data_IF_014264351878
#
_entry.id   IF_014264351878
#
_cell.length_a   1.000
_cell.length_b   1.000
_cell.length_c   1.000
_cell.angle_alpha   90.00
_cell.angle_beta   90.00
_cell.angle_gamma   90.00
#
_symmetry.space_group_name_H-M   'P 1'
#
loop_
_entity.id
_entity.type
_entity.pdbx_description
1 polymer ?
#
# COMPACT_ATOMS: atom_id res chain seq x y z
N UNK A 1 -10.62 -32.45 45.15
CA UNK A 1 -9.91 -32.55 44.29
C UNK A 1 -10.54 -32.20 43.00
N UNK A 2 -10.21 -30.66 42.48
CA UNK A 2 -11.05 -30.46 41.00
C UNK A 2 -10.43 -30.69 40.10
N UNK A 3 -11.26 -31.49 39.56
CA UNK A 3 -10.78 -32.01 38.18
C UNK A 3 -10.02 -31.10 37.15
N UNK A 4 -8.79 -31.62 36.58
CA UNK A 4 -7.84 -31.11 35.58
C UNK A 4 -8.76 -31.60 33.93
N UNK A 5 -8.82 -30.41 33.41
CA UNK A 5 -8.97 -30.84 31.84
C UNK A 5 -7.54 -31.44 31.68
N UNK A 6 -7.91 -32.91 30.81
CA UNK A 6 -6.79 -33.43 30.63
C UNK A 6 -6.48 -33.38 29.24
N UNK A 7 -5.46 -32.13 28.35
CA UNK A 7 -5.23 -31.97 27.15
C UNK A 7 -4.63 -33.54 26.78
N UNK A 8 -5.11 -33.29 25.38
CA UNK A 8 -4.62 -34.60 24.15
C UNK A 8 -3.61 -34.47 23.68
N UNK A 9 -3.08 -32.56 23.35
CA UNK A 9 -1.76 -32.55 22.69
C UNK A 9 -1.12 -31.52 23.67
N UNK A 10 0.66 -31.52 23.61
CA UNK A 10 1.19 -30.23 24.24
C UNK A 10 1.77 -29.28 22.81
N UNK A 11 1.55 -28.23 23.50
CA UNK A 11 2.29 -27.28 22.60
C UNK A 11 3.57 -26.63 22.94
N UNK A 12 4.93 -26.70 22.28
CA UNK A 12 5.87 -25.86 22.99
C UNK A 12 6.66 -24.34 22.52
N UNK A 13 6.44 -23.75 23.76
CA UNK A 13 6.20 -22.16 23.81
C UNK A 13 7.81 -21.62 24.08
N UNK A 14 7.52 -20.23 23.10
CA UNK A 14 9.41 -19.73 23.19
C UNK A 14 9.89 -19.88 24.75
N UNK A 15 8.62 -19.00 25.43
CA UNK A 15 8.53 -18.58 26.99
C UNK A 15 7.42 -19.02 27.79
N UNK A 16 7.60 -19.57 29.17
CA UNK A 16 6.99 -20.01 30.17
C UNK A 16 6.66 -18.94 30.91
N UNK A 17 5.36 -18.30 31.12
CA UNK A 17 4.92 -16.94 31.60
C UNK A 17 4.92 -17.81 32.87
N UNK A 18 5.21 -18.13 33.64
CA UNK A 18 5.28 -18.68 35.40
C UNK A 18 5.61 -17.40 36.01
N UNK A 19 5.40 -17.19 37.23
CA UNK A 19 5.63 -16.68 38.32
C UNK A 19 6.03 -17.35 39.58
N UNK A 20 7.13 -16.86 40.11
CA UNK A 20 7.58 -17.34 41.57
C UNK A 20 6.18 -17.52 42.56
N UNK A 21 6.05 -18.12 43.85
CA UNK A 21 4.68 -17.91 44.56
C UNK A 21 5.01 -16.62 45.11
N UNK A 22 5.97 -16.16 45.75
CA UNK A 22 6.59 -15.12 46.46
C UNK A 22 6.35 -13.57 45.48
N UNK A 23 6.10 -13.67 44.41
CA UNK A 23 5.84 -12.83 43.33
C UNK A 23 4.58 -12.41 42.79
N UNK A 24 3.70 -13.60 43.30
CA UNK A 24 2.01 -13.61 42.76
C UNK A 24 1.71 -12.79 42.94
N UNK A 25 1.21 -12.00 42.37
CA UNK A 25 0.52 -10.34 43.08
C UNK A 25 -1.46 -10.67 42.24
N UNK A 26 -0.97 -11.83 41.51
CA UNK A 26 -2.53 -11.81 40.63
C UNK A 26 -2.71 -13.02 40.31
N UNK A 27 -3.13 -13.99 41.35
CA UNK A 27 -3.10 -15.30 41.57
C UNK A 27 -4.20 -16.05 40.62
N UNK A 28 -5.49 -15.05 40.09
CA UNK A 28 -6.62 -15.42 39.56
C UNK A 28 -5.62 -15.67 37.79
N UNK A 29 -4.53 -15.25 37.45
CA UNK A 29 -4.06 -14.97 36.02
C UNK A 29 -2.63 -16.10 35.88
N UNK A 30 -1.62 -15.87 37.58
CA UNK A 30 -0.70 -16.69 37.27
C UNK A 30 -0.65 -17.83 37.11
N UNK A 31 0.54 -18.27 36.68
CA UNK A 31 0.67 -19.50 36.52
C UNK A 31 1.97 -19.26 37.21
N UNK A 32 1.83 -20.26 38.41
CA UNK A 32 2.98 -20.72 39.98
C UNK A 32 4.04 -21.45 38.69
N UNK A 33 5.16 -20.78 39.25
CA UNK A 33 6.36 -21.66 38.98
C UNK A 33 6.72 -23.37 39.45
N UNK A 34 6.30 -23.46 40.86
CA UNK A 34 6.26 -24.56 41.27
C UNK A 34 5.45 -25.72 41.07
N UNK A 35 4.19 -25.38 40.70
CA UNK A 35 3.49 -26.04 39.46
C UNK A 35 3.78 -26.59 38.54
N UNK A 36 4.61 -26.35 37.77
CA UNK A 36 5.22 -26.55 36.31
C UNK A 36 6.62 -27.19 36.13
N UNK A 37 6.23 -28.55 36.59
CA UNK A 37 7.30 -29.48 36.60
C UNK A 37 7.82 -29.80 34.95
N UNK A 38 7.40 -29.61 34.01
CA UNK A 38 7.37 -30.04 32.63
C UNK A 38 6.28 -28.81 31.94
N UNK A 39 6.64 -28.98 30.14
CA UNK A 39 5.89 -28.59 29.31
C UNK A 39 4.44 -29.23 28.86
N UNK A 40 4.29 -29.67 29.83
CA UNK A 40 2.74 -30.49 29.75
C UNK A 40 2.30 -30.26 30.98
N UNK A 41 2.74 -29.84 32.30
CA UNK A 41 1.86 -28.92 33.13
C UNK A 41 1.80 -27.35 32.64
N UNK A 42 3.09 -26.91 32.09
CA UNK A 42 2.14 -25.88 31.83
C UNK A 42 1.12 -25.38 31.34
N UNK A 43 1.22 -26.34 29.87
CA UNK A 43 -0.01 -26.51 28.53
C UNK A 43 -1.70 -26.68 29.61
N UNK A 44 -1.36 -27.58 30.49
CA UNK A 44 -2.47 -28.36 31.20
C UNK A 44 -3.22 -27.01 32.57
N UNK A 45 -2.18 -26.26 32.60
CA UNK A 45 -2.35 -24.74 33.95
C UNK A 45 -3.07 -23.83 33.12
N UNK A 46 -2.30 -23.73 31.67
CA UNK A 46 -2.65 -22.72 31.12
C UNK A 46 -4.82 -23.20 30.41
N UNK A 47 -4.44 -24.19 29.52
CA UNK A 47 -5.77 -24.94 29.42
C UNK A 47 -7.11 -24.57 30.68
N UNK A 48 -6.23 -25.32 32.00
CA UNK A 48 -7.29 -24.82 33.14
C UNK A 48 -7.73 -23.64 33.44
N UNK A 49 -6.85 -22.60 33.40
CA UNK A 49 -7.04 -21.48 34.07
C UNK A 49 -7.98 -20.94 33.18
N UNK A 50 -8.29 -21.04 31.38
CA UNK A 50 -9.17 -20.54 30.74
C UNK A 50 -10.15 -21.15 31.05
N UNK A 51 -10.61 -21.93 31.16
CA UNK A 51 -11.25 -23.32 31.63
C UNK A 51 -12.65 -22.95 32.50
N UNK A 52 -11.21 -22.14 33.78
CA UNK A 52 -12.22 -21.71 35.10
C UNK A 52 -12.44 -20.20 35.49
N UNK A 53 -11.88 -19.71 34.14
CA UNK A 53 -12.28 -18.06 34.51
C UNK A 53 -13.41 -17.48 33.94
N UNK A 54 -13.80 -16.30 34.80
CA UNK A 54 -14.67 -15.98 34.47
C UNK A 54 -14.70 -15.45 32.86
N UNK A 55 -16.20 -15.15 32.39
CA UNK A 55 -15.68 -15.41 30.89
C UNK A 55 -15.39 -13.62 30.56
N UNK A 56 -15.77 -12.70 31.64
CA UNK A 56 -15.50 -11.34 31.37
C UNK A 56 -14.42 -10.89 31.50
N UNK A 57 -13.35 -11.67 32.36
CA UNK A 57 -11.70 -11.97 32.11
C UNK A 57 -10.64 -12.75 31.73
N UNK A 58 -11.51 -13.28 30.68
CA UNK A 58 -10.61 -13.89 29.71
C UNK A 58 -9.41 -12.86 28.72
N UNK A 59 -10.23 -11.56 28.58
CA UNK A 59 -9.37 -10.49 28.24
C UNK A 59 -7.89 -10.38 29.25
N UNK A 60 -8.07 -9.94 30.58
CA UNK A 60 -7.30 -9.50 31.11
C UNK A 60 -6.28 -10.93 31.28
N UNK A 61 -6.78 -12.00 31.29
CA UNK A 61 -5.32 -13.33 31.22
C UNK A 61 -4.86 -13.19 30.46
N UNK A 62 -5.08 -13.05 29.14
CA UNK A 62 -4.35 -13.01 27.44
C UNK A 62 -3.42 -11.42 27.56
N UNK A 63 -4.00 -10.19 28.33
CA UNK A 63 -2.95 -8.81 28.79
C UNK A 63 -1.73 -9.33 29.55
N UNK A 64 -2.68 -9.70 30.89
CA UNK A 64 -1.30 -10.30 31.98
C UNK A 64 -0.12 -10.90 31.27
N UNK A 65 -0.39 -12.19 30.83
CA UNK A 65 0.66 -12.91 30.07
C UNK A 65 1.25 -12.38 29.12
N UNK A 66 0.68 -11.59 27.82
CA UNK A 66 1.66 -10.89 27.19
C UNK A 66 2.67 -9.79 27.74
N UNK A 67 2.31 -9.66 28.81
CA UNK A 67 3.70 -8.53 29.77
C UNK A 67 4.65 -9.25 30.02
N UNK A 68 4.59 -10.63 30.33
CA UNK A 68 5.87 -11.22 30.58
C UNK A 68 6.15 -12.04 29.86
N UNK A 69 6.58 -12.05 28.42
CA UNK A 69 6.63 -12.62 27.37
C UNK A 69 7.62 -11.25 26.49
N UNK A 70 8.92 -11.69 25.55
CA UNK A 70 9.58 -10.86 25.27
C UNK A 70 8.77 -10.74 23.61
N UNK A 71 8.43 -11.73 23.83
CA UNK A 71 7.58 -11.93 21.88
C UNK A 71 5.93 -12.46 22.26
N UNK A 72 5.40 -11.44 22.77
CA UNK A 72 3.86 -12.01 23.09
C UNK A 72 2.90 -12.37 21.40
N UNK A 73 3.32 -11.76 20.18
CA UNK A 73 2.84 -12.87 18.64
C UNK A 73 3.58 -14.09 19.13
N UNK A 74 4.27 -14.39 19.00
CA UNK A 74 4.64 -16.11 19.17
C UNK A 74 3.89 -16.79 20.21
N UNK A 75 4.37 -15.89 21.59
CA UNK A 75 3.28 -16.39 22.86
C UNK A 75 1.70 -17.39 22.66
N UNK A 76 1.29 -15.73 22.09
CA UNK A 76 -0.28 -15.89 21.41
C UNK A 76 -0.55 -16.66 19.96
N UNK A 77 0.31 -16.93 19.61
CA UNK A 77 0.60 -18.03 18.37
C UNK A 77 0.34 -19.54 18.89
N UNK A 78 1.25 -19.66 20.09
CA UNK A 78 1.18 -21.09 20.52
C UNK A 78 0.36 -21.08 21.56
N UNK A 79 -0.39 -20.32 22.12
CA UNK A 79 -1.75 -20.41 22.78
C UNK A 79 -2.53 -20.71 22.11
N UNK A 80 -2.88 -20.12 20.84
CA UNK A 80 -3.77 -20.26 19.42
C UNK A 80 -4.44 -21.64 18.87
N UNK A 81 -2.35 -22.30 19.05
CA UNK A 81 -2.44 -23.59 18.70
C UNK A 81 -3.12 -25.22 19.37
N UNK A 82 -2.55 -24.32 21.09
CA UNK A 82 -2.66 -25.38 21.88
C UNK A 82 -4.07 -25.53 22.42
N UNK A 83 -5.05 -24.42 22.06
CA UNK A 83 -6.81 -24.80 22.05
C UNK A 83 -7.10 -25.06 20.76
N UNK A 84 -6.20 -24.78 19.55
CA UNK A 84 -6.63 -26.13 18.14
C UNK A 84 -6.53 -27.33 18.27
N UNK A 85 -5.31 -28.03 19.09
CA UNK A 85 -4.83 -29.26 19.21
C UNK A 85 -6.11 -29.67 20.40
N UNK A 86 -6.76 -28.88 21.28
CA UNK A 86 -7.09 -29.58 21.97
C UNK A 86 -9.31 -29.10 21.81
N UNK A 87 -9.43 -28.95 21.05
CA UNK A 87 -10.64 -28.50 20.30
C UNK A 87 -11.72 -29.23 21.40
N UNK A 88 -11.57 -30.37 20.78
CA UNK A 88 -12.33 -31.23 21.87
C UNK A 88 -12.78 -31.10 23.01
N UNK A 89 -12.06 -30.45 23.78
CA UNK A 89 -12.50 -30.15 25.09
C UNK A 89 -13.65 -28.64 25.60
N UNK A 90 -13.78 -28.03 24.19
CA UNK A 90 -14.31 -26.64 23.94
C UNK A 90 -15.73 -27.33 23.23
N UNK A 91 -16.04 -28.07 22.37
CA UNK A 91 -16.85 -28.67 21.26
C UNK A 91 -17.28 -29.65 22.17
N UNK A 92 -17.25 -30.53 23.18
CA UNK A 92 -17.97 -31.21 23.38
C UNK A 92 -18.48 -30.65 24.65
N UNK A 93 -18.80 -29.63 25.09
CA UNK A 93 -18.90 -29.37 26.15
C UNK A 93 -20.12 -27.60 25.89
N UNK A 94 -20.20 -27.10 26.95
CA UNK A 94 -20.69 -25.78 26.92
C UNK A 94 -20.16 -24.64 26.86
N UNK A 95 -18.87 -24.60 26.41
CA UNK A 95 -17.87 -24.20 26.54
C UNK A 95 -17.03 -23.12 24.99
N UNK A 96 -18.14 -24.15 24.07
CA UNK A 96 -17.65 -23.44 22.69
C UNK A 96 -17.92 -22.12 22.20
N UNK A 97 -18.39 -21.23 22.94
CA UNK A 97 -18.77 -19.58 23.35
C UNK A 97 -17.01 -19.25 23.47
N UNK A 98 -16.76 -19.55 24.83
CA UNK A 98 -14.90 -19.81 25.12
C UNK A 98 -14.11 -19.82 24.14
N UNK A 99 -14.06 -20.64 23.63
CA UNK A 99 -13.14 -20.96 22.35
C UNK A 99 -13.04 -19.83 21.45
N UNK A 100 -14.65 -19.49 20.73
CA UNK A 100 -14.59 -18.58 19.81
C UNK A 100 -14.14 -16.97 20.62
N UNK A 101 -13.94 -16.84 22.02
CA UNK A 101 -14.06 -15.50 22.28
C UNK A 101 -12.60 -15.82 22.50
N UNK A 102 -11.91 -16.54 23.23
CA UNK A 102 -9.97 -16.82 23.07
C UNK A 102 -9.67 -16.84 21.43
N UNK A 103 -10.17 -17.24 20.93
CA UNK A 103 -9.75 -16.57 19.43
C UNK A 103 -10.24 -15.33 19.02
N UNK A 104 -10.72 -14.35 19.15
CA UNK A 104 -11.53 -13.01 19.10
C UNK A 104 -10.13 -12.40 19.89
N UNK A 105 -10.37 -12.89 21.23
CA UNK A 105 -8.99 -11.92 22.19
C UNK A 105 -7.67 -11.79 21.47
N UNK A 106 -7.45 -13.34 20.93
CA UNK A 106 -5.75 -13.39 20.48
C UNK A 106 -5.72 -12.58 19.30
N UNK A 107 -6.51 -12.57 18.04
CA UNK A 107 -6.68 -11.76 17.19
C UNK A 107 -6.44 -10.42 17.03
N UNK A 108 -7.74 -10.00 18.15
CA UNK A 108 -7.20 -8.49 18.79
C UNK A 108 -6.37 -8.42 19.66
N UNK A 109 -5.76 -8.63 20.00
CA UNK A 109 -4.32 -8.30 20.90
C UNK A 109 -3.30 -8.93 20.13
N UNK A 110 -3.30 -9.50 18.64
CA UNK A 110 -2.55 -9.54 17.60
C UNK A 110 -2.21 -8.10 16.63
N UNK A 111 -3.47 -7.83 16.51
CA UNK A 111 -3.57 -6.64 15.90
C UNK A 111 -3.06 -5.39 16.53
N UNK A 112 -3.64 -5.12 18.33
CA UNK A 112 -2.93 -4.35 18.89
C UNK A 112 -1.52 -4.22 18.95
N UNK A 113 -0.93 -5.56 19.66
CA UNK A 113 0.56 -5.25 19.68
C UNK A 113 0.78 -5.17 17.97
N UNK A 114 0.36 -5.48 16.67
CA UNK A 114 1.32 -4.77 15.57
C UNK A 114 1.16 -3.71 15.54
N UNK A 115 0.06 -2.76 15.39
CA UNK A 115 -0.26 -1.32 15.75
C UNK A 115 0.64 -0.78 16.94
N UNK A 116 0.83 -1.31 17.62
CA UNK A 116 1.96 -0.62 19.18
C UNK A 116 3.17 -0.87 18.91
N UNK A 117 3.64 -2.33 18.15
CA UNK A 117 4.88 -2.88 17.63
C UNK A 117 5.19 -1.84 16.95
N UNK A 118 4.45 -1.59 15.63
CA UNK A 118 4.99 -0.22 15.29
C UNK A 118 5.25 1.29 15.37
N UNK A 119 4.87 1.13 16.55
CA UNK A 119 4.96 2.47 17.51
C UNK A 119 6.39 2.59 18.13
N UNK A 120 7.03 1.37 18.37
CA UNK A 120 8.16 0.75 19.40
C UNK A 120 9.06 -0.30 18.78
N UNK A 121 9.12 -1.15 17.40
CA UNK A 121 9.99 -1.14 16.83
C UNK A 121 10.99 -0.18 16.03
N UNK A 122 11.02 1.52 16.53
CA UNK A 122 11.88 2.12 16.26
C UNK A 122 12.99 1.57 16.90
N UNK A 123 13.86 0.87 16.18
CA UNK A 123 15.52 1.08 17.27
C UNK A 123 15.80 2.38 17.73
N UNK A 124 16.08 2.17 18.68
CA UNK A 124 16.75 3.13 19.58
C UNK A 124 17.27 4.59 18.62
N UNK A 125 16.20 4.91 18.51
CA UNK A 125 16.68 6.30 17.78
C UNK A 125 17.32 7.60 18.68
N UNK A 126 18.78 8.04 18.41
CA UNK A 126 19.64 8.42 19.03
C UNK A 126 18.39 10.13 19.38
N UNK A 127 18.20 10.41 20.63
CA UNK A 127 17.49 11.27 21.58
C UNK A 127 17.60 12.62 20.49
N UNK A 128 18.89 13.00 19.54
CA UNK A 128 19.35 14.02 18.61
C UNK A 128 17.85 14.40 18.11
N UNK A 129 16.95 12.87 17.55
CA UNK A 129 15.97 12.90 16.27
C UNK A 129 14.56 13.16 17.20
N UNK A 130 14.96 12.74 18.44
CA UNK A 130 13.17 12.57 19.15
C UNK A 130 12.96 14.46 19.54
N UNK A 131 11.75 14.84 18.96
CA UNK A 131 11.18 15.81 18.68
C UNK A 131 10.70 16.22 20.82
N UNK A 132 10.06 15.17 21.11
CA UNK A 132 9.10 15.22 22.39
C UNK A 132 8.92 13.52 22.82
N UNK A 133 8.75 13.40 24.29
CA UNK A 133 8.60 12.26 24.49
C UNK A 133 6.88 12.17 25.49
N UNK A 134 6.39 11.28 25.81
CA UNK A 134 5.02 11.45 26.51
C UNK A 134 5.51 9.90 27.48
N UNK A 135 4.26 9.33 28.55
CA UNK A 135 4.44 8.17 29.08
C UNK A 135 4.44 6.98 28.08
N UNK A 136 3.54 7.10 27.08
CA UNK A 136 3.07 6.31 25.87
C UNK A 136 3.79 6.40 25.01
N UNK A 137 4.20 7.47 24.16
CA UNK A 137 5.36 7.16 22.79
C UNK A 137 6.24 8.54 22.70
N UNK A 138 7.28 8.36 22.48
CA UNK A 138 7.39 9.43 21.70
C UNK A 138 7.27 9.84 20.17
N UNK A 139 7.72 11.35 20.16
CA UNK A 139 7.28 12.38 18.55
C UNK A 139 8.79 12.53 18.03
N UNK A 140 8.91 11.95 16.72
CA UNK A 140 10.10 12.30 16.33
C UNK A 140 9.60 12.51 14.67
N UNK A 141 9.74 14.09 13.86
CA UNK A 141 9.42 14.69 12.58
C UNK A 141 10.15 13.81 11.89
N UNK A 142 11.64 13.26 12.17
CA UNK A 142 12.44 12.47 11.10
C UNK A 142 11.96 11.05 10.44
N UNK A 143 11.09 10.18 11.95
CA UNK A 143 10.44 9.12 11.28
C UNK A 143 9.56 9.43 10.85
N UNK A 144 8.59 10.29 11.10
CA UNK A 144 7.28 10.77 10.37
C UNK A 144 7.11 11.27 8.78
N UNK A 145 8.44 11.72 8.41
CA UNK A 145 9.16 11.79 7.22
C UNK A 145 9.37 11.08 6.31
N UNK A 146 9.94 9.81 7.19
CA UNK A 146 10.31 8.27 6.10
C UNK A 146 9.05 7.89 6.06
N UNK A 147 8.30 7.75 7.11
CA UNK A 147 6.49 7.35 6.97
C UNK A 147 5.63 7.72 5.57
N UNK A 148 5.79 8.98 5.41
CA UNK A 148 5.34 9.77 4.52
C UNK A 148 5.69 9.74 3.03
N UNK A 149 6.91 9.28 2.96
CA UNK A 149 7.57 8.44 1.58
C UNK A 149 6.66 7.24 1.16
N UNK A 150 6.23 6.38 2.04
CA UNK A 150 5.85 5.31 1.94
C UNK A 150 4.12 5.47 1.33
N UNK A 151 3.49 6.57 1.77
CA UNK A 151 2.07 7.03 1.16
C UNK A 151 1.96 7.45 -0.11
N UNK A 152 1.19 6.79 -0.43
CA UNK A 152 0.77 7.19 -2.01
C UNK A 152 0.33 8.72 -2.43
N UNK A 153 -0.74 8.63 -1.80
CA UNK A 153 -1.35 9.93 -2.43
C UNK A 153 -1.70 11.28 -1.26
N UNK A 154 -1.64 12.44 -1.98
CA UNK A 154 -1.76 13.40 -1.03
C UNK A 154 -2.76 13.40 0.17
N UNK A 155 -3.66 13.04 -0.23
CA UNK A 155 -4.85 12.77 0.84
C UNK A 155 -4.14 12.18 2.17
N UNK A 156 -3.99 10.87 2.12
CA UNK A 156 -3.60 9.80 3.22
C UNK A 156 -2.34 11.01 3.49
N UNK A 157 -1.32 11.41 2.87
CA UNK A 157 -0.30 12.00 3.89
C UNK A 157 -1.11 13.58 4.64
N UNK A 158 -1.78 13.63 4.00
CA UNK A 158 -2.56 15.13 4.67
C UNK A 158 -3.25 14.39 6.09
N UNK A 159 -3.99 13.37 6.16
CA UNK A 159 -4.56 12.68 6.67
C UNK A 159 -3.88 12.42 8.00
N UNK A 160 -2.54 11.79 7.45
CA UNK A 160 -1.65 10.89 8.65
C UNK A 160 -0.94 12.22 9.33
N UNK A 161 -0.90 13.47 8.79
CA UNK A 161 0.28 14.86 9.20
C UNK A 161 -0.81 14.83 10.08
N UNK A 162 -2.34 15.10 9.65
CA UNK A 162 -2.96 15.76 10.86
C UNK A 162 -3.22 15.16 12.13
N UNK A 163 -3.23 14.33 12.16
CA UNK A 163 -3.38 12.57 13.14
C UNK A 163 -2.70 12.75 14.34
N UNK A 164 -1.16 13.03 13.42
CA UNK A 164 -0.07 12.72 14.11
C UNK A 164 0.43 14.07 14.92
N UNK A 165 0.10 14.91 14.24
CA UNK A 165 -0.39 16.64 15.16
C UNK A 165 -1.51 16.30 16.16
N UNK A 166 -2.10 15.96 15.72
CA UNK A 166 -3.65 16.30 16.84
C UNK A 166 -3.19 15.32 18.17
N UNK A 167 -2.44 13.89 17.49
CA UNK A 167 -1.99 12.43 18.64
C UNK A 167 -0.48 13.47 19.80
N UNK A 168 -0.04 14.54 18.97
CA UNK A 168 0.89 15.22 19.69
C UNK A 168 0.55 16.60 20.65
N UNK A 169 -0.60 17.36 20.18
CA UNK A 169 -1.58 18.73 21.20
C UNK A 169 -1.83 17.84 21.97
N UNK A 170 -2.88 16.73 21.86
CA UNK A 170 -3.43 16.01 23.11
C UNK A 170 -2.48 15.37 24.01
N UNK A 171 -1.40 14.86 23.69
CA UNK A 171 -0.44 14.10 24.66
C UNK A 171 0.13 15.15 25.74
N UNK A 172 0.00 14.12 26.92
CA UNK A 172 0.84 15.19 27.97
C UNK A 172 2.14 14.75 27.76
N UNK A 173 3.21 15.78 27.65
CA UNK A 173 4.49 15.46 27.47
C UNK A 173 5.19 15.65 28.08
N UNK A 174 6.07 14.93 28.51
CA UNK A 174 7.17 14.90 29.97
C UNK A 174 8.40 15.88 29.77
N UNK A 175 8.73 14.97 28.11
CA UNK A 175 9.64 15.97 27.41
C UNK A 175 9.93 16.69 26.31
N UNK A 176 10.33 17.90 25.88
CA UNK A 176 10.55 18.18 24.30
C UNK A 176 12.03 18.48 24.45
N UNK A 177 12.59 18.21 23.26
CA UNK A 177 13.95 18.39 23.07
C UNK A 177 13.86 19.62 22.05
N UNK A 178 14.62 20.64 22.79
CA UNK A 178 14.63 22.40 22.57
C UNK A 178 15.79 22.43 21.31
N UNK A 179 16.54 21.36 20.65
CA UNK A 179 17.41 21.60 19.41
C UNK A 179 16.72 21.50 18.15
N UNK A 180 14.88 20.73 18.56
CA UNK A 180 14.83 20.36 17.41
C UNK A 180 13.14 20.75 17.32
N UNK A 181 13.22 21.72 16.03
CA UNK A 181 11.49 22.43 15.90
C UNK A 181 10.58 21.56 17.16
N UNK A 182 9.24 22.42 16.75
CA UNK A 182 8.53 22.19 17.35
C UNK A 182 7.63 21.09 16.13
N UNK A 183 6.90 19.69 17.33
CA UNK A 183 6.95 18.50 16.21
C UNK A 183 5.39 19.21 15.81
N UNK A 184 4.26 19.32 16.24
CA UNK A 184 3.12 20.38 15.37
C UNK A 184 3.18 20.99 14.57
N UNK A 185 4.34 22.23 14.81
CA UNK A 185 4.53 23.07 13.34
C UNK A 185 4.87 22.52 12.34
N UNK A 186 5.91 21.58 12.67
CA UNK A 186 6.31 21.00 11.45
C UNK A 186 5.05 19.67 10.80
N UNK A 187 4.20 19.06 11.52
CA UNK A 187 3.28 18.58 10.94
C UNK A 187 2.41 19.60 10.05
N UNK A 188 2.30 20.86 10.78
CA UNK A 188 1.74 21.37 9.79
C UNK A 188 2.46 22.08 8.75
N UNK A 189 3.57 22.68 9.16
CA UNK A 189 4.37 23.41 7.54
C UNK A 189 4.21 22.58 6.31
N UNK A 190 4.54 20.58 6.79
CA UNK A 190 4.04 19.71 5.70
C UNK A 190 3.11 19.57 4.98
N UNK A 191 1.98 20.01 6.34
CA UNK A 191 0.14 19.28 5.17
C UNK A 191 0.10 20.96 4.16
N UNK A 192 0.84 21.91 4.84
CA UNK A 192 0.66 23.15 4.34
C UNK A 192 1.49 23.09 2.33
N UNK A 193 2.66 22.55 2.70
CA UNK A 193 3.48 22.51 1.73
C UNK A 193 2.91 21.34 0.66
N UNK A 194 2.39 20.37 1.31
CA UNK A 194 1.60 18.99 0.51
C UNK A 194 0.79 19.76 -0.47
N UNK A 195 -0.69 20.78 0.64
CA UNK A 195 -1.82 20.92 -0.27
C UNK A 195 -1.50 22.59 -1.25
N UNK A 196 -0.35 23.07 -1.52
CA UNK A 196 0.34 23.69 -1.93
C UNK A 196 0.96 22.93 -3.57
N UNK A 197 1.38 21.67 -3.11
CA UNK A 197 2.08 20.96 -4.33
C UNK A 197 0.95 20.70 -4.95
N UNK A 198 -0.11 19.72 -4.51
CA UNK A 198 -1.39 19.50 -4.96
C UNK A 198 -2.49 21.01 -5.65
N UNK A 199 -2.50 21.81 -5.48
CA UNK A 199 -2.80 22.74 -6.02
C UNK A 199 -2.63 23.48 -7.11
N UNK A 200 -1.34 23.37 -7.22
CA UNK A 200 -0.45 23.50 -8.38
C UNK A 200 -0.47 22.06 -9.71
N UNK A 201 -0.13 21.00 -9.42
CA UNK A 201 -0.60 19.79 -9.88
C UNK A 201 -1.90 20.09 -10.66
N UNK A 202 -2.86 20.78 -9.85
CA UNK A 202 -4.24 20.55 -10.55
C UNK A 202 -4.23 21.69 -11.61
N UNK A 203 -3.61 23.23 -11.09
CA UNK A 203 -3.71 23.82 -12.14
C UNK A 203 -2.81 23.68 -13.63
N UNK A 204 -1.71 23.17 -13.33
CA UNK A 204 -0.80 22.64 -14.44
C UNK A 204 -1.70 21.54 -15.26
N UNK A 205 -2.54 20.64 -14.80
CA UNK A 205 -3.96 19.63 -15.46
C UNK A 205 -4.60 20.40 -15.60
N UNK A 206 -5.29 21.12 -15.39
CA UNK A 206 -6.64 22.10 -15.98
C UNK A 206 -5.72 23.26 -17.22
N UNK A 207 -4.47 23.77 -17.32
CA UNK A 207 -4.21 24.46 -18.49
C UNK A 207 -3.47 23.35 -19.48
N UNK A 208 -3.23 22.15 -19.50
CA UNK A 208 -2.82 21.18 -20.61
C UNK A 208 -4.26 20.60 -20.84
N UNK A 209 -5.11 20.76 -20.52
CA UNK A 209 -6.65 20.19 -20.81
C UNK A 209 -6.87 21.76 -21.72
N UNK A 210 -6.68 22.66 -21.28
CA UNK A 210 -7.15 23.68 -21.48
C UNK A 210 -6.57 24.03 -23.35
N UNK A 211 -5.04 23.74 -23.31
CA UNK A 211 -4.28 23.65 -24.35
C UNK A 211 -5.08 22.76 -25.17
N UNK A 212 -5.24 21.75 -24.90
CA UNK A 212 -6.07 20.60 -25.82
C UNK A 212 -7.48 20.63 -25.88
N UNK A 213 -8.65 21.94 -25.81
CA UNK A 213 -9.20 22.01 -26.11
C UNK A 213 -9.62 23.08 -27.14
N UNK A 214 -8.54 23.42 -27.93
CA UNK A 214 -8.91 24.43 -28.61
C UNK A 214 -8.24 23.53 -30.30
N UNK A 215 -8.50 21.69 -30.45
CA UNK A 215 -8.02 21.00 -31.16
C UNK A 215 -9.67 20.61 -31.23
N UNK A 216 -10.08 20.79 -32.33
CA UNK A 216 -11.86 20.00 -32.55
C UNK A 216 -12.17 18.88 -32.03
N UNK A 217 -12.96 18.47 -31.59
CA UNK A 217 -13.00 16.97 -31.07
C UNK A 217 -13.05 16.01 -32.12
N UNK A 218 -12.27 15.43 -32.53
CA UNK A 218 -12.64 14.20 -33.56
C UNK A 218 -11.94 13.15 -33.30
N UNK A 219 -12.53 12.21 -33.42
CA UNK A 219 -12.15 10.55 -33.60
C UNK A 219 -11.61 9.88 -34.74
N UNK A 220 -10.33 9.35 -34.80
CA UNK A 220 -9.39 8.61 -35.41
C UNK A 220 -10.00 8.41 -36.72
N UNK A 221 -9.96 8.62 -37.99
CA UNK A 221 -10.48 8.06 -38.78
C UNK A 221 -10.14 6.43 -39.51
N UNK A 222 -11.53 5.11 -40.01
CA UNK A 222 -10.67 4.12 -39.89
C UNK A 222 -10.06 4.25 -41.79
N UNK A 223 -9.36 3.58 -41.90
CA UNK A 223 -8.80 3.68 -43.15
C UNK A 223 -9.15 2.11 -43.87
N UNK A 224 -9.49 1.80 -44.58
CA UNK A 224 -9.99 0.81 -45.36
C UNK A 224 -8.90 0.09 -46.73
N UNK A 225 -8.11 0.98 -46.99
CA UNK A 225 -6.92 0.71 -48.02
C UNK A 225 -5.74 0.20 -47.23
N UNK A 226 -4.39 -0.38 -48.20
CA UNK A 226 -3.50 -0.66 -47.37
C UNK A 226 -2.57 0.64 -46.91
N UNK A 227 -2.03 0.11 -45.79
CA UNK A 227 -1.26 1.83 -44.99
C UNK A 227 -0.30 2.43 -45.99
N UNK A 228 0.25 1.46 -46.85
CA UNK A 228 1.48 1.91 -47.89
C UNK A 228 0.87 2.47 -49.10
N UNK A 229 -0.46 2.19 -49.34
CA UNK A 229 -1.17 3.05 -50.54
C UNK A 229 -1.83 4.54 -50.05
N UNK A 230 -2.30 4.48 -48.67
CA UNK A 230 -2.78 5.45 -48.17
C UNK A 230 -1.70 6.71 -47.44
N UNK A 231 -0.43 6.42 -47.45
CA UNK A 231 1.05 6.81 -47.03
C UNK A 231 1.46 7.94 -48.19
N UNK A 232 0.83 6.42 -49.40
CA UNK A 232 1.88 7.34 -50.46
C UNK A 232 1.06 8.07 -51.59
N UNK A 233 -0.10 8.12 -50.73
CA UNK A 233 -1.16 9.56 -50.99
C UNK A 233 -0.23 10.82 -50.96
N UNK A 234 -0.27 10.82 -49.28
CA UNK A 234 0.43 12.05 -49.02
C UNK A 234 2.07 12.51 -49.46
N UNK A 235 2.48 11.21 -49.55
CA UNK A 235 3.77 11.61 -50.29
C UNK A 235 4.07 11.78 -52.13
N UNK A 236 3.18 11.44 -52.34
CA UNK A 236 2.80 12.13 -54.06
C UNK A 236 2.07 13.57 -53.74
N UNK A 237 1.45 13.83 -52.74
CA UNK A 237 1.30 15.22 -52.52
C UNK A 237 2.46 16.48 -52.04
N UNK A 238 3.27 15.65 -51.69
CA UNK A 238 4.04 16.40 -50.71
C UNK A 238 5.60 16.69 -52.03
N UNK A 239 5.94 15.39 -52.69
CA UNK A 239 7.27 15.47 -53.43
C UNK A 239 6.88 15.15 -55.22
N UNK A 240 5.46 14.72 -55.27
CA UNK A 240 5.54 14.51 -56.99
C UNK A 240 4.55 15.65 -57.69
N UNK A 241 3.56 15.88 -56.40
CA UNK A 241 2.16 16.80 -57.26
C UNK A 241 2.87 18.16 -56.83
N UNK A 242 2.65 19.23 -57.61
CA UNK A 242 2.72 20.53 -57.82
C UNK A 242 1.36 21.22 -58.47
N UNK A 243 1.25 22.43 -57.55
CA UNK A 243 0.51 23.44 -57.68
C UNK A 243 1.36 25.02 -57.81
N UNK A 244 1.42 25.64 -59.07
CA UNK A 244 2.10 26.92 -59.18
C UNK A 244 3.75 26.84 -58.78
N UNK A 245 4.07 25.39 -59.21
CA UNK A 245 5.80 25.51 -58.75
C UNK A 245 5.93 24.91 -57.39
N UNK A 246 4.90 24.41 -56.19
CA UNK A 246 5.19 24.54 -55.38
C UNK A 246 4.33 23.00 -54.92
N UNK A 247 4.73 22.09 -53.67
CA UNK A 247 4.18 21.07 -53.24
C UNK A 247 2.34 21.35 -53.11
N UNK A 248 1.68 20.06 -53.39
CA UNK A 248 0.16 20.62 -53.13
C UNK A 248 -0.07 20.62 -51.92
N UNK A 249 1.33 19.79 -50.90
CA UNK A 249 0.96 19.89 -49.67
C UNK A 249 2.44 20.16 -49.24
N UNK A 250 2.69 21.17 -48.42
CA UNK A 250 4.31 21.61 -48.48
C UNK A 250 4.09 21.38 -46.33
N UNK A 251 5.38 20.67 -46.28
CA UNK A 251 5.74 20.19 -44.73
C UNK A 251 6.56 19.37 -44.56
N UNK A 252 7.38 19.50 -43.56
CA UNK A 252 8.08 18.56 -43.11
C UNK A 252 7.84 16.88 -42.54
N UNK A 253 8.66 15.88 -42.84
CA UNK A 253 7.94 14.08 -42.78
C UNK A 253 7.63 14.06 -41.43
N UNK A 254 8.40 14.74 -40.23
CA UNK A 254 7.62 14.80 -39.00
C UNK A 254 6.05 14.95 -38.91
N UNK A 255 5.58 15.83 -39.67
CA UNK A 255 4.39 16.85 -38.92
C UNK A 255 3.60 16.16 -39.88
N UNK A 256 4.15 15.31 -41.25
CA UNK A 256 2.76 14.44 -42.21
C UNK A 256 2.68 12.83 -40.78
N UNK A 257 3.87 12.65 -40.46
CA UNK A 257 3.50 11.50 -39.66
C UNK A 257 3.19 11.47 -38.53
N UNK A 258 2.93 13.02 -37.62
CA UNK A 258 1.94 13.62 -36.63
C UNK A 258 0.48 13.58 -36.76
N UNK A 259 0.40 14.21 -38.30
CA UNK A 259 -0.82 14.21 -38.71
C UNK A 259 -1.79 12.91 -38.57
N UNK A 260 -0.62 11.60 -39.43
CA UNK A 260 -1.36 10.47 -40.01
C UNK A 260 -1.35 9.88 -39.08
N UNK A 261 -0.29 9.63 -37.98
CA UNK A 261 -1.18 8.71 -36.87
C UNK A 261 -1.62 9.49 -35.83
N UNK A 262 -2.33 10.80 -35.55
CA UNK A 262 -3.18 11.01 -35.13
C UNK A 262 -4.67 11.60 -35.71
N UNK A 263 -4.73 11.39 -36.52
CA UNK A 263 -6.13 11.24 -37.30
C UNK A 263 -6.66 9.85 -38.13
N UNK A 264 -5.89 9.15 -37.72
CA UNK A 264 -6.12 7.88 -38.86
C UNK A 264 -6.04 6.26 -37.80
N UNK A 265 -6.53 5.05 -37.94
CA UNK A 265 -6.13 4.09 -37.76
C UNK A 265 -6.42 3.16 -38.74
N UNK A 266 -6.20 1.63 -38.64
CA UNK A 266 -5.54 0.95 -39.84
C UNK A 266 -7.35 -0.14 -40.18
N UNK A 267 -7.28 -0.79 -41.07
CA UNK A 267 -8.13 -1.37 -41.36
C UNK A 267 -8.94 -2.44 -40.58
N UNK A 268 -8.29 -2.52 -39.40
CA UNK A 268 -8.46 -3.18 -38.09
C UNK A 268 -8.96 -2.37 -36.68
N UNK A 269 -8.83 -1.42 -36.65
CA UNK A 269 -9.37 -0.11 -36.43
C UNK A 269 -7.85 0.15 -35.07
N UNK A 270 -6.60 -0.34 -35.69
CA UNK A 270 -5.19 -0.42 -34.74
C UNK A 270 -4.42 0.92 -34.96
N UNK A 271 -3.94 1.30 -34.25
CA UNK A 271 -3.14 2.35 -34.31
C UNK A 271 -1.87 1.83 -35.76
N UNK A 272 -1.39 3.56 -35.97
CA UNK A 272 -0.62 3.16 -37.43
C UNK A 272 1.09 3.32 -36.37
N UNK A 273 1.88 2.72 -37.48
CA UNK A 273 2.99 3.02 -36.51
C UNK A 273 3.72 4.44 -37.19
N UNK A 274 4.28 5.37 -36.73
CA UNK A 274 5.31 6.47 -36.79
C UNK A 274 6.41 6.01 -37.86
N UNK A 275 6.59 4.70 -37.32
CA UNK A 275 7.99 4.06 -38.31
C UNK A 275 8.06 3.79 -39.84
N UNK A 276 6.75 2.94 -39.66
CA UNK A 276 6.16 2.47 -40.72
C UNK A 276 5.96 4.06 -41.83
N UNK A 277 5.66 4.87 -41.32
CA UNK A 277 4.92 5.91 -42.14
C UNK A 277 6.60 6.84 -42.85
N UNK A 278 7.04 6.59 -41.83
CA UNK A 278 8.82 7.55 -41.90
C UNK A 278 9.29 6.41 -43.03
N UNK A 279 9.65 5.64 -43.12
CA UNK A 279 9.90 4.37 -43.91
C UNK A 279 9.65 4.39 -45.25
N UNK A 280 7.74 5.24 -45.20
CA UNK A 280 7.54 5.24 -46.81
C UNK A 280 7.70 6.41 -47.72
N UNK A 281 8.21 7.66 -46.37
CA UNK A 281 7.83 8.64 -46.36
C UNK A 281 9.96 8.87 -47.31
N UNK A 282 10.74 8.53 -46.74
CA UNK A 282 11.91 7.41 -46.94
C UNK A 282 12.28 8.19 -48.50
N UNK A 283 12.80 8.82 -49.11
CA UNK A 283 13.47 8.71 -50.75
C UNK A 283 14.23 7.42 -50.76
N UNK A 284 15.23 7.53 -50.32
CA UNK A 284 15.98 5.91 -50.40
C UNK A 284 15.26 4.63 -50.28
N UNK A 285 13.82 4.72 -49.74
CA UNK A 285 12.88 3.26 -49.50
C UNK A 285 11.75 3.49 -50.61
N UNK A 286 12.01 3.38 -51.55
CA UNK A 286 11.30 3.32 -52.84
C UNK A 286 10.51 1.68 -52.95
N UNK A 287 11.10 1.09 -52.11
CA UNK A 287 10.74 -0.69 -52.05
C UNK A 287 9.47 -1.03 -51.81
N UNK A 288 9.31 0.04 -50.09
CA UNK A 288 8.43 0.15 -48.79
C UNK A 288 7.46 0.66 -49.76
N UNK A 289 6.73 1.56 -50.80
CA UNK A 289 5.75 2.17 -51.63
C UNK A 289 5.30 1.11 -52.34
N UNK A 290 4.18 1.37 -52.85
CA UNK A 290 3.15 0.32 -53.70
C UNK A 290 3.79 0.21 -54.87
N UNK A 291 3.51 -1.02 -55.48
CA UNK A 291 4.21 -1.24 -56.59
C UNK A 291 2.84 -0.26 -57.66
N UNK A 292 3.80 0.09 -58.90
CA UNK A 292 2.61 0.86 -59.86
C UNK A 292 1.31 0.42 -59.98
N UNK A 293 0.86 -0.69 -60.69
CA UNK A 293 -0.26 -1.23 -60.39
C UNK A 293 -1.28 -1.24 -59.34
N UNK A 294 -0.57 -1.55 -58.12
CA UNK A 294 -1.16 -1.14 -56.73
C UNK A 294 -1.46 0.41 -56.53
N UNK A 295 -0.31 1.31 -56.99
CA UNK A 295 -0.69 2.65 -56.73
C UNK A 295 -1.93 3.02 -57.09
N UNK A 296 -2.40 4.18 -55.95
CA UNK A 296 -3.58 4.91 -55.88
C UNK A 296 -2.93 6.69 -56.93
N UNK A 297 -3.44 6.41 -58.24
CA UNK A 297 -2.90 7.56 -58.71
C UNK A 297 -3.78 8.26 -58.86
N UNK A 298 -3.50 9.98 -57.88
CA UNK A 298 -4.14 10.87 -57.64
C UNK A 298 -4.63 11.74 -58.97
N UNK A 299 -3.69 11.75 -59.62
CA UNK A 299 -3.67 12.67 -61.02
C UNK A 299 -5.22 12.25 -61.63
N UNK A 300 -5.59 10.82 -61.74
CA UNK A 300 -6.78 10.82 -62.02
C UNK A 300 -7.83 11.03 -61.51
N UNK A 301 -7.48 11.29 -60.77
CA UNK A 301 -8.88 11.90 -59.31
C UNK A 301 -8.93 13.83 -59.25
N UNK A 302 -8.35 14.43 -59.85
CA UNK A 302 -7.86 15.92 -60.07
C UNK A 302 -8.47 16.49 -61.20
#
# INVERSE_FOLDING_TARGET
MQNKYQIKSTVQFPEQTTIPRDQSDNIMFDILQENVVDNKVYCEELINKIMKLPYAKLPDFFSHHCVFVADPIKWLNKFEKLIAENEELFVNSTNRGRMIKCYTIIESKRKEIEQTGYRHTAAKLPMQYVNAECETRYFSFKETKNRLIELQDYTEKIMFLTKEKFDYEQASIDFINPKLPDYSDQCQKEIDQIQHINRLTNEFSIEQMQKKKDMLPFSKLKINCNINQFVDIFYQLNRELFTNGKPVIDGNVNDFVAILVNSFVDKNGKELSPQTIKTIFTPSKADKRPKPHKRIDIDKML
#
